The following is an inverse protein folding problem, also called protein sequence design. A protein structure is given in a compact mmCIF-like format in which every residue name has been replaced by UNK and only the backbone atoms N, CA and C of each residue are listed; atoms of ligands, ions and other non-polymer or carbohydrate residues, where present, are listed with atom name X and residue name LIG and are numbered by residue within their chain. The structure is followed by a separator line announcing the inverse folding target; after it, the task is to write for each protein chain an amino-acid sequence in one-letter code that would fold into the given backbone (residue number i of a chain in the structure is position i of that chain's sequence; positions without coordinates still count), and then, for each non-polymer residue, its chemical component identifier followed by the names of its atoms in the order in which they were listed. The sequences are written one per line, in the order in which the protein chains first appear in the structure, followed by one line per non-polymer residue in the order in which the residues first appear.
data_IF_206525042268
#
_entry.id   IF_206525042268
#
_cell.length_a   1.000
_cell.length_b   1.000
_cell.length_c   1.000
_cell.angle_alpha   90.00
_cell.angle_beta   90.00
_cell.angle_gamma   90.00
#
_symmetry.space_group_name_H-M   'P 1'
#
loop_
_entity.id
_entity.type
_entity.pdbx_description
1 polymer ?
#
# COMPACT_ATOMS: atom_id res chain seq x y z
N UNK A 1 -54.17 -35.95 16.40
CA UNK A 1 -53.97 -34.68 15.42
C UNK A 1 -52.57 -33.61 16.30
N UNK A 2 -52.70 -34.19 17.49
CA UNK A 2 -51.53 -33.62 18.48
C UNK A 2 -50.13 -33.65 18.15
N UNK A 3 -49.17 -34.44 16.95
CA UNK A 3 -48.03 -34.87 16.72
C UNK A 3 -47.72 -33.70 15.66
N UNK A 4 -48.69 -32.91 15.09
CA UNK A 4 -48.14 -32.15 13.65
C UNK A 4 -47.13 -30.58 14.99
N UNK A 5 -48.36 -30.14 15.60
CA UNK A 5 -48.56 -29.00 16.32
C UNK A 5 -46.60 -28.79 17.04
N UNK A 6 -46.50 -30.37 17.84
CA UNK A 6 -45.47 -30.64 18.18
C UNK A 6 -44.12 -30.00 17.22
N UNK A 7 -44.15 -30.69 16.68
CA UNK A 7 -42.97 -31.47 15.08
C UNK A 7 -42.98 -29.73 14.48
N UNK A 8 -43.90 -29.31 14.15
CA UNK A 8 -43.60 -27.46 13.99
C UNK A 8 -43.03 -26.37 15.00
N UNK A 9 -43.64 -26.75 16.11
CA UNK A 9 -42.86 -25.84 16.64
C UNK A 9 -41.50 -26.65 17.49
N UNK A 10 -40.68 -27.28 17.37
CA UNK A 10 -39.76 -27.90 17.63
C UNK A 10 -38.79 -27.24 16.36
N UNK A 11 -39.44 -27.13 15.34
CA UNK A 11 -38.99 -26.98 13.77
C UNK A 11 -38.39 -25.08 13.99
N UNK A 12 -39.76 -24.39 14.52
CA UNK A 12 -39.52 -23.29 14.54
C UNK A 12 -38.31 -22.99 15.88
N UNK A 13 -38.64 -23.62 16.93
CA UNK A 13 -37.26 -22.86 17.94
C UNK A 13 -36.01 -23.31 17.46
N UNK A 14 -35.84 -24.65 16.53
CA UNK A 14 -34.53 -24.87 15.73
C UNK A 14 -34.23 -23.92 14.67
N UNK A 15 -34.88 -23.27 14.10
CA UNK A 15 -34.65 -22.23 12.90
C UNK A 15 -34.52 -21.11 13.97
N UNK A 16 -34.74 -20.38 14.73
CA UNK A 16 -34.78 -19.35 15.59
C UNK A 16 -33.15 -19.70 16.42
N UNK A 17 -32.75 -20.62 16.79
CA UNK A 17 -31.65 -20.98 17.24
C UNK A 17 -30.52 -21.01 15.78
N UNK A 18 -30.77 -20.98 14.85
CA UNK A 18 -30.13 -20.55 13.69
C UNK A 18 -29.80 -19.26 13.38
N UNK A 19 -30.90 -18.48 13.72
CA UNK A 19 -30.51 -17.48 13.39
C UNK A 19 -30.17 -16.40 14.54
N UNK A 20 -30.10 -16.84 15.81
CA UNK A 20 -29.05 -16.53 17.11
C UNK A 20 -27.70 -16.78 16.90
N UNK A 21 -27.13 -17.54 15.50
CA UNK A 21 -25.97 -18.13 15.36
C UNK A 21 -25.21 -16.97 14.98
N UNK A 22 -24.34 -16.62 16.02
CA UNK A 22 -23.08 -15.38 16.18
C UNK A 22 -23.00 -14.50 15.14
N UNK A 23 -23.77 -13.32 15.50
CA UNK A 23 -22.92 -11.80 15.28
C UNK A 23 -21.61 -11.96 15.98
N UNK A 24 -20.36 -12.49 15.41
CA UNK A 24 -19.38 -12.44 15.67
C UNK A 24 -19.77 -10.64 16.11
N UNK A 25 -18.85 -10.31 17.49
CA UNK A 25 -18.94 -9.10 17.82
C UNK A 25 -17.85 -8.39 17.19
N UNK A 26 -18.01 -7.27 16.48
CA UNK A 26 -16.91 -6.60 15.71
C UNK A 26 -16.17 -6.15 16.64
N UNK A 27 -14.95 -6.61 17.57
CA UNK A 27 -14.24 -6.11 18.13
C UNK A 27 -13.14 -4.84 17.58
N UNK A 28 -13.28 -3.87 18.24
CA UNK A 28 -12.23 -3.01 17.94
C UNK A 28 -10.68 -3.40 17.87
N UNK A 29 -9.61 -2.85 17.01
CA UNK A 29 -8.38 -2.53 17.74
C UNK A 29 -8.31 -2.18 18.43
N UNK A 30 -7.20 -2.61 18.84
CA UNK A 30 -6.30 -2.00 20.63
C UNK A 30 -6.39 -0.42 20.28
N UNK A 31 -6.77 -0.02 20.57
CA UNK A 31 -7.25 1.90 21.09
C UNK A 31 -5.70 2.61 20.81
N UNK A 32 -4.56 1.95 21.12
CA UNK A 32 -3.55 3.11 21.15
C UNK A 32 -2.48 2.44 20.02
N UNK A 33 -2.92 1.46 18.95
CA UNK A 33 -2.31 0.85 18.51
C UNK A 33 -1.44 1.38 17.47
N UNK A 34 -2.57 2.11 16.67
CA UNK A 34 -2.28 3.16 15.79
C UNK A 34 -1.65 4.51 15.49
N UNK A 35 -1.13 4.68 17.32
CA UNK A 35 -0.70 5.75 17.74
C UNK A 35 0.99 5.76 17.75
N UNK A 36 1.01 4.65 18.19
CA UNK A 36 2.35 3.88 18.79
C UNK A 36 3.09 3.35 17.54
N UNK A 37 4.07 4.16 16.96
CA UNK A 37 4.88 3.12 16.23
C UNK A 37 5.37 1.87 16.27
N UNK A 38 6.18 1.66 17.54
CA UNK A 38 6.43 0.31 18.28
C UNK A 38 5.36 -1.06 17.89
N UNK A 39 4.07 -0.49 18.71
CA UNK A 39 3.32 -1.68 18.16
C UNK A 39 2.64 -2.10 16.88
N UNK A 40 2.70 -0.84 16.16
CA UNK A 40 2.49 -0.79 14.52
C UNK A 40 3.71 -1.84 14.09
N UNK A 41 5.20 -1.46 14.08
CA UNK A 41 5.76 -2.64 13.40
C UNK A 41 5.79 -3.91 14.42
N UNK A 42 5.64 -3.93 15.43
CA UNK A 42 5.45 -5.31 16.13
C UNK A 42 3.97 -6.34 15.66
N UNK A 43 2.97 -5.68 15.27
CA UNK A 43 2.06 -5.93 14.92
C UNK A 43 2.08 -6.72 13.23
N UNK A 44 2.59 -5.30 12.40
CA UNK A 44 2.89 -5.38 11.08
C UNK A 44 4.21 -7.24 10.97
N UNK A 45 4.87 -7.07 11.90
CA UNK A 45 6.07 -8.48 12.03
C UNK A 45 5.23 -9.54 12.47
N UNK A 46 4.26 -9.54 12.81
CA UNK A 46 3.71 -10.89 13.07
C UNK A 46 2.70 -11.02 12.29
N UNK A 47 2.69 -10.75 11.36
CA UNK A 47 1.58 -10.93 9.99
C UNK A 47 2.24 -10.56 9.05
N UNK A 48 3.07 -10.55 9.02
CA UNK A 48 4.67 -10.02 7.54
C UNK A 48 5.52 -11.13 7.85
N UNK A 49 6.19 -10.55 8.62
CA UNK A 49 7.56 -11.53 9.16
C UNK A 49 8.75 -10.75 9.92
N UNK A 50 9.72 -10.67 10.03
CA UNK A 50 10.91 -10.05 10.41
C UNK A 50 11.46 -8.91 9.82
N UNK A 51 11.35 -9.08 8.82
CA UNK A 51 12.68 -8.22 7.30
C UNK A 51 11.91 -7.25 7.16
N UNK A 52 10.97 -6.46 7.69
CA UNK A 52 10.30 -5.61 7.50
C UNK A 52 11.32 -4.14 7.93
N UNK A 53 11.42 -2.88 7.09
CA UNK A 53 12.08 -1.87 6.69
C UNK A 53 11.65 -0.68 6.89
N UNK A 54 10.13 -0.83 6.30
CA UNK A 54 9.34 0.23 6.99
C UNK A 54 8.11 0.01 7.64
N UNK A 55 7.17 0.32 7.97
CA UNK A 55 5.64 0.61 8.68
C UNK A 55 4.98 2.31 8.62
N UNK A 56 3.75 2.28 8.33
CA UNK A 56 3.31 3.46 8.78
C UNK A 56 1.56 3.09 9.16
N UNK A 57 1.20 3.76 9.92
CA UNK A 57 -0.56 3.20 9.66
C UNK A 57 -1.01 4.52 9.04
N UNK A 58 -2.51 4.55 9.04
CA UNK A 58 -3.17 5.23 8.25
C UNK A 58 -4.70 5.26 7.39
N UNK A 59 -4.96 5.81 6.74
CA UNK A 59 -6.53 5.76 6.20
C UNK A 59 -6.36 5.40 4.61
N UNK A 60 -5.62 4.29 4.43
CA UNK A 60 -5.59 3.65 3.68
C UNK A 60 -6.26 3.07 2.18
N UNK A 61 -7.66 2.82 3.13
CA UNK A 61 -8.69 2.09 2.26
C UNK A 61 -10.04 2.82 2.42
N UNK A 62 -9.72 3.13 3.43
CA UNK A 62 -10.91 4.08 3.59
C UNK A 62 -10.80 5.33 4.61
N UNK A 63 -11.52 6.45 4.91
CA UNK A 63 -11.09 7.76 5.56
C UNK A 63 -11.63 7.50 6.78
N UNK A 64 -12.07 6.31 7.67
CA UNK A 64 -12.48 6.34 8.57
C UNK A 64 -12.14 4.77 9.41
N UNK A 65 -11.36 4.29 8.89
CA UNK A 65 -10.98 2.68 9.44
C UNK A 65 -9.22 3.13 8.70
N UNK A 66 -8.25 3.32 10.16
CA UNK A 66 -6.68 2.83 10.02
C UNK A 66 -6.33 1.13 9.83
N UNK A 67 -5.46 1.19 8.92
CA UNK A 67 -4.67 0.09 8.35
C UNK A 67 -3.40 0.26 8.39
N UNK A 68 -2.66 -0.67 8.52
CA UNK A 68 -1.18 -0.68 8.44
C UNK A 68 -0.52 -0.63 7.12
N UNK A 69 0.65 -0.11 6.94
CA UNK A 69 1.43 -0.68 5.76
C UNK A 69 2.54 -0.78 6.43
N UNK A 70 3.32 -2.29 5.53
CA UNK A 70 4.62 -2.66 5.96
C UNK A 70 5.13 -3.10 4.83
N UNK A 71 6.29 -2.61 4.68
CA UNK A 71 7.01 -2.29 3.14
C UNK A 71 8.35 -3.38 3.81
N UNK A 72 8.51 -4.19 2.62
CA UNK A 72 10.26 -5.14 2.53
C UNK A 72 10.94 -4.85 1.34
N UNK A 73 12.19 -5.29 1.34
CA UNK A 73 12.70 -5.49 0.55
C UNK A 73 13.01 -7.12 0.58
N UNK A 74 12.33 -7.75 -1.00
CA UNK A 74 12.56 -9.31 -1.49
C UNK A 74 13.28 -9.34 -2.33
N UNK A 75 13.79 -10.71 -2.75
CA UNK A 75 13.99 -11.05 -3.85
C UNK A 75 13.38 -12.41 -4.47
N UNK A 76 13.01 -11.99 -5.54
CA UNK A 76 12.27 -13.24 -6.21
C UNK A 76 12.63 -13.28 -7.62
N UNK A 77 12.42 -14.77 -8.35
CA UNK A 77 12.70 -15.22 -9.41
C UNK A 77 14.20 -14.53 -9.82
N UNK A 78 15.12 -14.22 -9.05
CA UNK A 78 16.65 -13.60 -9.14
C UNK A 78 16.20 -11.94 -9.62
N UNK A 79 15.16 -11.51 -9.27
CA UNK A 79 15.33 -10.37 -8.97
C UNK A 79 14.94 -9.62 -7.60
N UNK A 80 16.18 -8.41 -7.49
CA UNK A 80 15.65 -7.80 -6.45
C UNK A 80 14.59 -6.86 -6.26
N UNK A 81 14.17 -5.74 -5.47
CA UNK A 81 12.75 -5.21 -5.05
C UNK A 81 12.43 -4.81 -4.08
N UNK A 82 11.15 -3.87 -4.03
CA UNK A 82 10.09 -3.88 -2.47
C UNK A 82 8.48 -4.28 -2.81
N UNK A 83 8.28 -4.88 -2.21
CA UNK A 83 6.78 -4.79 -1.84
C UNK A 83 6.66 -4.24 -0.87
N UNK A 84 5.25 -3.44 -0.96
CA UNK A 84 4.41 -2.97 0.46
C UNK A 84 3.09 -4.17 0.36
N UNK A 85 2.99 -4.56 1.78
CA UNK A 85 1.60 -4.96 2.16
C UNK A 85 0.67 -4.05 3.18
N UNK A 86 -0.34 -4.39 2.98
CA UNK A 86 -1.65 -3.73 3.67
C UNK A 86 -2.33 -4.88 4.54
N UNK A 87 -2.08 -4.29 5.86
CA UNK A 87 -2.38 -5.12 6.57
C UNK A 87 -3.95 -4.53 7.69
N UNK A 88 -5.34 -5.19 7.22
CA UNK A 88 -5.78 -4.76 8.06
C UNK A 88 -6.75 -5.39 9.11
N UNK A 89 -7.51 -4.67 9.90
CA UNK A 89 -7.98 -5.38 11.01
C UNK A 89 -9.38 -6.13 10.51
N UNK A 90 -9.76 -7.42 10.43
CA UNK A 90 -10.41 -8.11 9.84
C UNK A 90 -10.76 -9.05 11.01
N UNK A 91 -12.44 -9.10 11.70
CA UNK A 91 -12.77 -10.34 12.15
C UNK A 91 -11.74 -10.45 13.83
N UNK A 92 -11.60 -9.57 14.29
CA UNK A 92 -10.86 -9.64 15.70
C UNK A 92 -9.58 -9.87 15.10
N UNK A 93 -8.92 -10.09 14.14
CA UNK A 93 -7.02 -9.88 13.95
C UNK A 93 -6.65 -9.32 12.47
N UNK A 94 -5.72 -8.72 12.99
CA UNK A 94 -5.02 -8.82 11.81
C UNK A 94 -4.33 -9.44 10.66
N UNK A 95 -4.39 -9.39 9.33
CA UNK A 95 -4.37 -9.74 8.31
C UNK A 95 -3.76 -9.11 7.12
N UNK A 96 -3.03 -9.92 6.43
CA UNK A 96 -2.78 -9.19 4.91
C UNK A 96 -4.07 -8.92 3.68
N UNK A 97 -4.45 -8.40 3.58
CA UNK A 97 -5.66 -7.80 2.52
C UNK A 97 -5.20 -7.96 0.80
N UNK A 98 -3.65 -6.86 1.17
CA UNK A 98 -3.34 -6.75 -0.04
C UNK A 98 -1.90 -6.86 -0.22
N UNK A 99 -1.22 -6.93 -1.36
CA UNK A 99 0.16 -6.77 -1.51
C UNK A 99 0.24 -6.22 -2.94
N UNK A 100 1.45 -5.33 -3.08
CA UNK A 100 1.73 -5.41 -4.06
C UNK A 100 2.83 -6.37 -5.00
N UNK A 101 3.13 -6.05 -6.24
CA UNK A 101 3.96 -7.06 -7.14
C UNK A 101 5.06 -6.51 -6.49
N UNK A 102 6.09 -7.09 -7.13
CA UNK A 102 7.60 -6.40 -7.28
C UNK A 102 7.60 -4.89 -7.64
N UNK A 103 7.95 -4.24 -7.14
CA UNK A 103 8.34 -2.75 -7.22
C UNK A 103 9.95 -2.70 -7.22
N UNK A 104 9.99 -2.08 -8.58
CA UNK A 104 12.03 -1.38 -8.77
C UNK A 104 12.25 0.03 -7.39
N UNK A 105 13.46 -0.57 -6.59
CA UNK A 105 14.12 0.09 -5.57
C UNK A 105 14.65 -0.30 -4.39
N UNK A 106 15.13 0.62 -3.75
CA UNK A 106 15.54 -0.10 -2.05
C UNK A 106 15.08 1.19 -1.20
N UNK A 107 15.27 -0.03 -0.06
CA UNK A 107 14.73 1.04 1.27
C UNK A 107 16.51 1.42 1.95
N UNK A 108 17.57 1.60 1.28
CA UNK A 108 18.68 2.12 1.53
C UNK A 108 19.02 3.56 1.51
N UNK A 109 18.06 4.42 0.48
CA UNK A 109 18.17 5.85 -0.15
C UNK A 109 16.94 5.78 -0.18
N UNK A 110 15.59 5.66 0.68
CA UNK A 110 14.83 6.20 0.13
C UNK A 110 14.25 7.35 0.87
N UNK A 111 12.30 7.90 0.43
CA UNK A 111 12.37 8.10 0.80
C UNK A 111 10.42 7.82 0.89
N UNK A 112 9.74 7.62 2.15
CA UNK A 112 8.75 7.21 1.88
C UNK A 112 7.57 7.93 2.87
N UNK A 113 6.33 8.16 2.45
CA UNK A 113 5.39 9.57 2.91
C UNK A 113 4.28 9.07 2.52
N UNK A 114 3.60 9.49 3.51
CA UNK A 114 1.61 9.54 3.14
C UNK A 114 1.57 10.71 2.43
N UNK A 115 0.69 10.31 1.53
CA UNK A 115 0.43 11.65 0.92
C UNK A 115 -1.00 11.79 0.46
N UNK A 116 -2.18 12.78 0.63
CA UNK A 116 -3.28 12.73 0.18
C UNK A 116 -3.17 13.93 -0.71
N UNK A 117 -4.05 13.34 -1.82
CA UNK A 117 -5.06 14.44 -3.24
C UNK A 117 -6.62 14.90 -2.50
N UNK A 118 -6.53 16.02 -3.24
CA UNK A 118 -8.29 16.35 -3.37
C UNK A 118 -9.44 15.28 -3.80
N UNK A 119 -8.65 14.95 -4.88
CA UNK A 119 -9.59 13.78 -5.69
C UNK A 119 -9.74 12.21 -5.01
N UNK A 120 -8.73 11.95 -3.90
CA UNK A 120 -8.85 11.07 -3.36
C UNK A 120 -9.16 11.31 -1.68
N UNK A 121 -9.93 10.21 -1.22
CA UNK A 121 -10.73 10.05 0.03
C UNK A 121 -9.69 9.46 0.74
N UNK A 122 -8.66 8.35 0.13
CA UNK A 122 -7.96 7.83 1.44
C UNK A 122 -6.75 8.52 1.18
N UNK A 123 -5.69 8.39 1.80
CA UNK A 123 -4.23 8.48 2.00
C UNK A 123 -3.58 7.65 0.95
N UNK A 124 -2.65 8.13 0.09
CA UNK A 124 -1.80 7.19 -0.68
C UNK A 124 -0.28 7.17 -0.06
N UNK A 125 0.47 6.41 -0.56
CA UNK A 125 2.01 5.99 -0.09
C UNK A 125 2.57 6.37 -2.08
N UNK A 126 3.50 7.38 -1.10
CA UNK A 126 4.62 7.71 -1.69
C UNK A 126 6.09 7.40 -1.35
N UNK A 127 6.54 6.09 -2.63
CA UNK A 127 7.82 6.00 -2.53
C UNK A 127 8.41 6.68 -3.70
N UNK A 128 9.78 7.00 -2.88
CA UNK A 128 10.81 7.39 -4.13
C UNK A 128 12.63 6.96 -3.29
N UNK A 129 13.14 6.09 -4.42
CA UNK A 129 14.05 5.73 -4.21
C UNK A 129 15.46 5.83 -5.29
N UNK A 130 16.53 6.24 -5.02
CA UNK A 130 17.78 6.80 -5.75
C UNK A 130 18.81 5.63 -5.83
N UNK A 131 19.48 5.41 -6.53
CA UNK A 131 20.32 4.68 -6.99
C UNK A 131 21.31 5.06 -8.07
N UNK A 132 22.56 5.97 -7.80
CA UNK A 132 23.22 6.42 -8.75
C UNK A 132 24.49 5.84 -8.63
N UNK A 133 25.08 5.82 -9.91
CA UNK A 133 26.38 5.27 -10.26
C UNK A 133 27.34 6.17 -10.17
N UNK A 134 28.32 5.24 -9.56
CA UNK A 134 29.74 5.42 -9.45
C UNK A 134 30.08 6.65 -9.93
N UNK A 135 30.53 7.78 -10.00
CA UNK A 135 31.20 8.81 -10.00
C UNK A 135 30.35 9.37 -11.01
N UNK A 136 30.53 10.34 -12.59
CA UNK A 136 29.51 11.18 -13.00
C UNK A 136 28.65 10.11 -14.04
N UNK A 137 28.49 9.03 -13.95
CA UNK A 137 27.97 8.25 -14.90
C UNK A 137 26.04 7.93 -14.68
N UNK A 138 25.77 8.78 -13.74
CA UNK A 138 24.36 9.46 -13.90
C UNK A 138 23.70 8.15 -12.75
N UNK A 139 22.51 7.71 -12.98
CA UNK A 139 21.56 7.26 -11.66
C UNK A 139 20.37 7.34 -12.21
N UNK A 140 19.86 6.03 -11.55
CA UNK A 140 18.53 5.75 -11.53
C UNK A 140 17.48 6.47 -10.25
N UNK A 141 15.95 6.84 -10.30
CA UNK A 141 14.95 6.91 -9.38
C UNK A 141 13.70 6.77 -9.61
N UNK A 142 13.58 5.52 -8.81
CA UNK A 142 12.07 4.75 -8.70
C UNK A 142 11.16 5.99 -7.81
N UNK A 143 9.95 5.73 -8.60
CA UNK A 143 9.28 6.62 -7.75
C UNK A 143 7.81 5.96 -7.87
N UNK A 144 6.77 5.61 -6.86
CA UNK A 144 5.60 4.77 -6.92
C UNK A 144 4.77 5.63 -5.84
N UNK A 145 3.80 5.72 -6.36
CA UNK A 145 2.78 6.52 -5.78
C UNK A 145 1.48 4.98 -5.42
N UNK A 146 1.04 4.69 -4.58
CA UNK A 146 0.61 3.25 -4.07
C UNK A 146 -0.62 3.80 -3.52
N UNK A 147 -2.15 3.58 -4.45
CA UNK A 147 -3.66 3.42 -3.88
C UNK A 147 -4.13 1.62 -4.08
N UNK A 148 -4.04 1.89 -2.34
CA UNK A 148 -4.36 0.59 -2.35
C UNK A 148 -5.87 0.37 -1.82
N UNK A 149 -6.41 1.39 -2.05
CA UNK A 149 -8.23 0.85 -2.10
C UNK A 149 -8.23 0.82 -3.56
N UNK A 150 -8.27 1.61 -4.49
CA UNK A 150 -7.78 0.66 -5.88
C UNK A 150 -7.08 -0.37 -6.09
N UNK A 151 -6.03 -0.80 -5.81
CA UNK A 151 -4.85 -1.44 -5.52
C UNK A 151 -3.80 -1.59 -6.83
N UNK A 152 -3.70 0.13 -7.00
CA UNK A 152 -2.81 0.27 -8.20
C UNK A 152 -1.94 0.40 -7.70
N UNK A 153 -0.88 0.44 -8.54
CA UNK A 153 0.34 1.06 -8.54
C UNK A 153 1.18 2.02 -9.72
N UNK A 154 1.26 3.47 -9.33
CA UNK A 154 1.39 4.02 -10.52
C UNK A 154 2.64 4.64 -10.24
N UNK A 155 3.92 4.49 -11.54
CA UNK A 155 5.46 4.42 -11.09
C UNK A 155 5.78 5.50 -12.24
N UNK A 156 7.02 6.14 -11.88
CA UNK A 156 7.44 6.87 -12.60
C UNK A 156 9.17 6.50 -11.98
N UNK A 157 9.91 6.42 -13.56
CA UNK A 157 11.45 6.03 -13.69
C UNK A 157 11.79 7.32 -14.21
N UNK A 158 12.98 8.16 -13.45
CA UNK A 158 14.09 9.08 -13.78
C UNK A 158 15.26 8.36 -13.60
N UNK A 159 15.58 8.35 -15.20
CA UNK A 159 17.01 8.73 -15.94
C UNK A 159 18.10 9.37 -16.09
N UNK A 160 18.70 9.74 -15.29
CA UNK A 160 19.92 10.69 -14.96
C UNK A 160 20.77 10.24 -15.85
N UNK A 161 21.16 10.51 -17.40
CA UNK A 161 22.33 10.66 -18.13
C UNK A 161 23.69 11.35 -17.89
N UNK A 162 24.46 10.68 -19.01
CA UNK A 162 25.49 11.59 -18.47
C UNK A 162 25.60 13.17 -19.29
N UNK A 163 26.12 13.88 -19.15
CA UNK A 163 26.05 15.08 -19.80
C UNK A 163 24.50 16.34 -19.30
N UNK A 164 24.06 15.89 -18.17
CA UNK A 164 22.68 16.33 -17.76
C UNK A 164 21.43 16.33 -18.49
N UNK A 165 21.94 15.11 -19.37
CA UNK A 165 20.41 14.64 -20.05
C UNK A 165 19.63 14.34 -18.86
N UNK A 166 18.27 14.39 -18.64
CA UNK A 166 17.58 13.80 -17.35
C UNK A 166 15.96 13.61 -18.26
N UNK A 167 15.92 12.14 -18.67
CA UNK A 167 14.17 11.34 -18.52
C UNK A 167 13.31 10.99 -17.66
N UNK A 168 12.15 11.03 -17.65
CA UNK A 168 11.12 11.00 -16.53
C UNK A 168 10.21 9.96 -17.67
N UNK A 169 10.29 8.24 -17.21
CA UNK A 169 9.39 7.77 -17.86
C UNK A 169 8.08 7.28 -17.04
N UNK A 170 6.98 8.00 -17.52
CA UNK A 170 5.66 7.43 -16.60
C UNK A 170 4.95 6.23 -17.13
N UNK A 171 4.30 5.65 -15.97
CA UNK A 171 3.68 3.98 -16.23
C UNK A 171 2.13 4.22 -16.91
N UNK A 172 2.20 3.78 -17.58
CA UNK A 172 0.52 4.09 -18.94
C UNK A 172 -0.52 3.66 -18.05
N UNK A 173 -0.55 3.40 -16.90
CA UNK A 173 -1.81 3.50 -16.02
C UNK A 173 -2.23 4.93 -15.42
N UNK A 174 -1.27 5.69 -15.22
CA UNK A 174 -1.48 7.17 -15.06
C UNK A 174 -2.48 8.03 -15.72
N UNK A 175 -4.20 7.79 -14.68
CA UNK A 175 -4.91 7.79 -15.33
C UNK A 175 -5.24 9.62 -14.53
N UNK A 176 -5.03 10.06 -13.38
CA UNK A 176 -5.07 11.17 -12.70
C UNK A 176 -4.08 11.92 -13.25
N UNK A 177 -4.35 13.27 -13.79
CA UNK A 177 -3.85 14.74 -14.34
C UNK A 177 -2.89 14.70 -12.86
N UNK A 178 -3.04 15.12 -11.52
CA UNK A 178 -2.61 15.10 -10.55
C UNK A 178 -1.69 14.08 -10.38
N UNK A 179 -1.92 13.13 -10.59
CA UNK A 179 -0.70 11.86 -9.74
C UNK A 179 0.13 12.16 -10.91
N UNK A 180 0.68 12.85 -12.54
CA UNK A 180 1.29 13.29 -13.32
C UNK A 180 1.97 14.27 -12.87
N UNK A 181 0.85 15.37 -12.37
CA UNK A 181 1.48 16.32 -12.32
C UNK A 181 2.34 16.61 -10.92
N UNK A 182 1.64 16.01 -10.39
CA UNK A 182 2.65 15.45 -9.11
C UNK A 182 4.06 14.81 -9.50
N UNK A 183 4.29 13.71 -10.02
CA UNK A 183 5.78 13.43 -10.19
C UNK A 183 6.59 14.34 -10.77
N UNK A 184 6.01 15.09 -12.53
CA UNK A 184 6.12 15.97 -12.80
C UNK A 184 6.75 17.52 -12.22
N UNK A 185 6.00 17.62 -11.23
CA UNK A 185 6.65 18.80 -10.71
C UNK A 185 7.56 18.67 -9.29
N UNK A 186 7.64 17.40 -9.11
CA UNK A 186 8.53 16.34 -7.93
C UNK A 186 9.96 16.90 -8.85
N UNK A 187 10.14 15.89 -9.63
CA UNK A 187 11.64 16.15 -10.39
C UNK A 187 12.14 16.99 -11.17
N UNK A 188 10.91 18.18 -11.55
CA UNK A 188 11.57 19.83 -12.06
C UNK A 188 12.07 20.37 -11.10
N UNK A 189 11.45 20.50 -9.74
CA UNK A 189 12.09 21.46 -8.67
C UNK A 189 13.27 20.74 -8.48
N UNK A 190 13.86 19.70 -8.56
CA UNK A 190 15.41 19.18 -8.83
C UNK A 190 16.36 18.85 -9.79
N UNK A 191 15.48 18.75 -11.41
CA UNK A 191 15.75 18.65 -12.86
C UNK A 191 15.56 19.36 -13.17
N UNK A 192 15.85 20.67 -13.63
CA UNK A 192 15.03 22.03 -14.00
C UNK A 192 14.98 21.36 -15.71
N UNK A 193 16.20 21.09 -16.05
CA UNK A 193 16.32 20.79 -17.15
C UNK A 193 15.52 19.52 -17.79
N UNK A 194 14.57 19.07 -17.26
CA UNK A 194 13.66 16.96 -17.06
C UNK A 194 12.80 17.62 -18.85
N UNK A 195 13.57 16.28 -19.58
CA UNK A 195 12.78 15.83 -20.89
C UNK A 195 11.67 15.12 -20.12
N UNK A 196 10.70 15.09 -20.32
CA UNK A 196 9.55 14.46 -19.95
C UNK A 196 9.22 13.41 -21.32
N UNK A 197 9.56 12.19 -21.52
CA UNK A 197 9.57 10.83 -22.17
C UNK A 197 8.36 10.21 -21.82
N UNK A 198 7.33 10.28 -22.54
CA UNK A 198 5.91 9.75 -22.56
C UNK A 198 6.13 8.41 -23.72
N UNK A 199 7.15 7.27 -22.72
CA UNK A 199 6.87 5.54 -23.01
C UNK A 199 5.90 4.75 -22.74
N UNK A 200 5.11 4.17 -23.71
CA UNK A 200 4.65 2.86 -23.66
C UNK A 200 5.68 1.97 -22.64
N UNK A 201 5.73 1.68 -21.27
CA UNK A 201 6.39 0.29 -20.67
C UNK A 201 5.66 -0.87 -21.02
#
# INVERSE_FOLDING_TARGET
MLSNKIFISLLLAALLFVIAGCKKSYEPPPHNLFENEQLVLKTAKEVVGENISFTSAGYFETDTVKSIIAGLEVSEKNEWGIKFYLISWVEGEFKIKYQTGLLNGSFVQCLVNKIKFSDFANELIYYNSKSYFLGNAGGDVYSHVIDLKKLRVYSAHLSVISEGLVSLDLSQNIDSPMIKNFFTSYFRRDYPNLRLVERAL
#
